data_IF_691821828349
#
_entry.id   IF_691821828349
#
_cell.length_a   1.000
_cell.length_b   1.000
_cell.length_c   1.000
_cell.angle_alpha   90.00
_cell.angle_beta   90.00
_cell.angle_gamma   90.00
#
_symmetry.space_group_name_H-M   'P 1'
#
loop_
_entity.id
_entity.type
_entity.pdbx_description
1 polymer ?
#
# COMPACT_ATOMS: atom_id res chain seq x y z
N UNK A 1 22.95 25.55 15.45
CA UNK A 1 22.41 26.52 14.55
C UNK A 1 21.54 24.91 13.11
N UNK A 2 20.75 25.00 12.94
CA UNK A 2 19.85 23.83 12.28
C UNK A 2 19.58 25.01 11.16
N UNK A 3 19.58 23.95 10.15
CA UNK A 3 18.79 24.49 8.42
C UNK A 3 18.07 23.13 8.07
N UNK A 4 17.02 23.63 7.99
CA UNK A 4 15.85 22.80 6.75
C UNK A 4 16.33 22.97 5.40
N UNK A 5 16.40 22.02 4.92
CA UNK A 5 16.84 22.14 3.72
C UNK A 5 15.31 21.12 2.72
N UNK A 6 15.03 21.42 1.34
CA UNK A 6 14.57 20.41 1.01
C UNK A 6 15.12 19.42 -0.31
N UNK A 7 15.37 18.75 0.06
CA UNK A 7 15.96 17.39 -0.71
C UNK A 7 15.31 16.03 -1.28
N UNK A 8 15.35 15.86 -2.11
CA UNK A 8 14.82 14.82 -2.99
C UNK A 8 15.84 13.68 -3.09
N UNK A 9 15.13 12.48 -3.32
CA UNK A 9 16.14 10.88 -3.06
C UNK A 9 15.89 10.92 -4.99
N UNK A 10 17.43 10.46 -5.66
CA UNK A 10 17.79 10.18 -6.69
C UNK A 10 17.80 8.30 -6.70
N UNK A 11 17.26 7.68 -5.54
CA UNK A 11 18.04 6.22 -5.94
C UNK A 11 19.05 5.86 -5.31
N UNK A 12 19.75 6.68 -4.77
CA UNK A 12 21.17 6.21 -3.80
C UNK A 12 21.77 7.41 -3.07
N UNK A 13 21.25 8.96 -3.59
CA UNK A 13 21.68 9.96 -2.53
C UNK A 13 20.80 11.25 -2.44
N UNK A 14 20.88 11.66 -1.13
CA UNK A 14 19.60 12.53 -0.72
C UNK A 14 20.37 13.74 -1.68
N UNK A 15 20.01 14.82 -2.50
CA UNK A 15 19.92 15.83 -3.56
C UNK A 15 19.07 17.03 -3.00
N UNK A 16 20.07 18.07 -2.62
CA UNK A 16 19.19 19.31 -2.35
C UNK A 16 18.86 19.96 -3.45
N UNK A 17 17.61 20.39 -3.49
CA UNK A 17 16.40 21.15 -4.53
C UNK A 17 16.99 22.82 -5.02
N UNK A 18 17.68 23.09 -4.05
CA UNK A 18 18.49 24.40 -4.50
C UNK A 18 19.75 23.87 -3.73
N UNK A 19 21.53 25.18 -3.88
CA UNK A 19 22.17 24.67 -3.15
C UNK A 19 22.53 25.11 -1.84
N UNK A 20 23.20 24.26 -1.59
CA UNK A 20 23.64 25.03 0.24
C UNK A 20 24.99 24.89 0.48
N UNK A 21 25.30 26.41 1.01
CA UNK A 21 26.40 26.23 1.11
C UNK A 21 26.86 25.77 3.00
N UNK A 22 27.27 24.85 2.70
CA UNK A 22 27.98 23.92 4.01
C UNK A 22 29.71 23.54 4.47
N UNK A 23 30.20 23.80 5.24
CA UNK A 23 31.81 23.60 5.92
C UNK A 23 31.71 22.23 5.39
N UNK A 24 32.87 22.63 4.39
CA UNK A 24 33.74 21.62 3.53
C UNK A 24 34.20 20.63 5.11
N UNK A 25 34.65 19.18 4.76
CA UNK A 25 35.30 17.81 5.84
C UNK A 25 34.60 18.69 7.45
N UNK A 26 33.45 19.21 7.74
CA UNK A 26 33.40 18.67 8.88
C UNK A 26 32.27 17.86 9.06
N UNK A 27 31.76 16.96 10.06
CA UNK A 27 30.93 16.20 10.32
C UNK A 27 29.82 16.85 10.37
N UNK A 28 28.33 16.54 10.34
CA UNK A 28 27.46 17.04 10.41
C UNK A 28 25.73 15.96 10.80
N UNK A 29 25.29 15.99 11.83
CA UNK A 29 24.04 15.78 11.47
C UNK A 29 23.16 16.13 10.95
N UNK A 30 22.47 15.48 10.28
CA UNK A 30 20.62 15.28 9.70
C UNK A 30 19.69 14.59 10.02
N UNK A 31 18.61 15.40 9.80
CA UNK A 31 17.40 15.02 10.43
C UNK A 31 16.34 14.70 9.31
N UNK A 32 15.92 13.09 8.75
CA UNK A 32 15.11 13.22 7.46
C UNK A 32 13.63 13.23 7.96
N UNK A 33 13.44 14.15 7.59
CA UNK A 33 11.26 14.21 7.77
C UNK A 33 11.02 13.93 6.29
N UNK A 34 10.09 12.73 6.30
CA UNK A 34 9.44 12.28 5.18
C UNK A 34 7.95 12.79 5.52
N UNK A 35 7.42 13.62 5.05
CA UNK A 35 5.78 14.01 4.86
C UNK A 35 5.18 12.62 4.78
N UNK A 36 4.26 12.25 5.77
CA UNK A 36 3.05 11.23 5.70
C UNK A 36 2.23 10.98 4.19
N UNK A 37 1.98 12.00 3.56
CA UNK A 37 1.45 12.20 2.64
C UNK A 37 1.79 11.29 1.51
N UNK A 38 3.01 11.22 1.58
CA UNK A 38 3.23 10.56 0.35
C UNK A 38 3.80 8.71 0.35
N UNK A 39 3.81 8.35 1.66
CA UNK A 39 3.13 7.21 2.13
C UNK A 39 1.73 6.28 2.13
N UNK A 40 0.77 7.52 2.34
CA UNK A 40 -0.64 7.14 2.03
C UNK A 40 -0.57 7.11 0.78
N UNK A 41 -0.05 7.77 -0.59
CA UNK A 41 -0.21 7.95 -1.69
C UNK A 41 0.20 6.20 -2.27
N UNK A 42 1.20 5.75 -1.80
CA UNK A 42 1.87 4.98 -2.37
C UNK A 42 0.98 3.31 -1.83
N UNK A 43 0.35 3.77 -0.28
CA UNK A 43 -0.17 2.55 0.27
C UNK A 43 -1.46 2.98 -0.57
N UNK A 44 -1.88 3.67 -0.74
CA UNK A 44 -3.43 3.43 -1.80
C UNK A 44 -2.88 2.58 -2.60
N UNK A 45 -2.02 3.08 -3.69
CA UNK A 45 -1.57 2.47 -4.98
C UNK A 45 -1.50 0.82 -4.75
N UNK A 46 -0.82 0.52 -3.83
CA UNK A 46 -0.81 -0.83 -3.38
C UNK A 46 -2.09 -1.31 -3.06
N UNK A 47 -2.89 -0.61 -2.27
CA UNK A 47 -4.75 -1.64 -2.32
C UNK A 47 -4.96 -2.09 -3.37
N UNK A 48 -4.64 -0.41 -4.10
CA UNK A 48 -5.67 -0.77 -5.49
C UNK A 48 -5.10 -1.72 -6.62
N UNK A 49 -3.53 -2.00 -6.67
CA UNK A 49 -3.58 -3.23 -7.43
C UNK A 49 -3.85 -4.27 -6.82
N UNK A 50 -3.30 -4.83 -5.23
CA UNK A 50 -3.85 -5.73 -4.91
C UNK A 50 -5.30 -6.13 -5.36
N UNK A 51 -6.77 -5.49 -5.02
CA UNK A 51 -7.88 -4.94 -5.53
C UNK A 51 -8.27 -5.94 -7.04
N UNK A 52 -7.56 -5.04 -8.09
CA UNK A 52 -6.97 -5.49 -9.29
C UNK A 52 -6.81 -6.85 -9.72
N UNK A 53 -5.75 -6.96 -8.60
CA UNK A 53 -5.34 -8.76 -9.03
C UNK A 53 -6.26 -9.56 -8.57
N UNK A 54 -7.00 -9.38 -7.36
CA UNK A 54 -8.51 -9.87 -6.93
C UNK A 54 -9.07 -10.18 -8.10
N UNK A 55 -9.74 -9.18 -8.68
CA UNK A 55 -10.77 -8.94 -9.55
C UNK A 55 -10.35 -10.12 -10.68
N UNK A 56 -8.56 -10.04 -11.06
CA UNK A 56 -8.74 -10.72 -12.03
C UNK A 56 -8.47 -12.13 -11.92
N UNK A 57 -8.44 -12.71 -10.87
CA UNK A 57 -8.53 -13.82 -9.95
C UNK A 57 -10.12 -14.27 -9.78
N UNK A 58 -11.06 -13.26 -9.59
CA UNK A 58 -12.52 -13.56 -9.28
C UNK A 58 -13.21 -14.49 -10.59
N UNK A 59 -13.30 -15.47 -10.04
CA UNK A 59 -14.55 -16.06 -10.80
C UNK A 59 -16.08 -15.42 -11.25
N UNK A 60 -15.79 -15.13 -11.85
CA UNK A 60 -17.34 -14.55 -12.78
C UNK A 60 -18.43 -14.88 -12.65
N UNK A 61 -18.43 -16.60 -12.31
CA UNK A 61 -19.27 -17.43 -12.33
C UNK A 61 -19.75 -17.44 -11.42
N UNK A 62 -18.88 -17.29 -10.35
CA UNK A 62 -19.94 -17.70 -9.17
C UNK A 62 -21.21 -17.13 -8.54
N UNK A 63 -21.88 -17.72 -9.53
CA UNK A 63 -23.52 -16.90 -9.31
C UNK A 63 -23.72 -18.77 -8.40
N UNK A 64 -23.18 -18.60 -7.11
CA UNK A 64 -23.84 -19.22 -5.74
C UNK A 64 -25.23 -19.05 -5.58
N UNK A 65 -25.98 -19.94 -6.02
CA UNK A 65 -27.56 -19.15 -5.64
C UNK A 65 -27.51 -19.62 -4.16
N UNK A 66 -28.44 -18.41 -3.76
CA UNK A 66 -28.24 -18.15 -2.28
C UNK A 66 -28.72 -19.28 -1.50
N UNK A 67 -29.46 -20.03 -2.03
CA UNK A 67 -29.96 -21.18 -1.37
C UNK A 67 -29.08 -22.69 -1.23
N UNK A 68 -27.68 -22.30 -1.74
CA UNK A 68 -26.78 -23.58 -1.99
C UNK A 68 -25.61 -22.45 -0.52
N UNK A 69 -25.75 -21.64 -0.63
CA UNK A 69 -25.02 -21.44 0.70
C UNK A 69 -26.02 -21.60 2.21
N UNK A 70 -26.64 -22.21 2.13
CA UNK A 70 -27.69 -22.53 3.15
C UNK A 70 -27.04 -24.07 3.80
N UNK A 71 -26.40 -24.05 4.10
CA UNK A 71 -25.51 -25.71 4.64
C UNK A 71 -26.68 -26.47 5.30
N UNK A 72 -27.91 -25.87 5.86
CA UNK A 72 -28.86 -26.54 6.48
C UNK A 72 -29.81 -27.93 5.44
N UNK A 73 -30.03 -27.80 4.40
CA UNK A 73 -30.15 -28.18 3.15
C UNK A 73 -29.50 -29.82 2.85
N UNK A 74 -28.58 -29.94 3.65
CA UNK A 74 -27.60 -30.72 3.55
C UNK A 74 -28.23 -33.26 3.34
N UNK A 75 -28.82 -32.47 4.58
CA UNK A 75 -29.35 -33.69 4.90
C UNK A 75 -30.72 -33.86 4.80
N UNK A 76 -31.89 -33.16 4.76
CA UNK A 76 -33.06 -33.43 5.12
C UNK A 76 -33.69 -34.48 3.65
N UNK A 77 -32.34 -35.29 2.71
CA UNK A 77 -33.52 -36.15 1.86
C UNK A 77 -33.48 -37.55 2.77
N UNK A 78 -34.11 -37.96 3.99
CA UNK A 78 -34.35 -39.29 4.32
C UNK A 78 -35.07 -39.14 5.93
N UNK A 79 -36.26 -38.31 5.87
CA UNK A 79 -37.27 -39.19 6.60
C UNK A 79 -38.20 -39.11 5.62
N UNK A 80 -38.29 -40.39 4.99
CA UNK A 80 -39.56 -40.81 4.53
C UNK A 80 -40.43 -41.19 5.68
N UNK A 81 -41.57 -40.50 5.78
CA UNK A 81 -42.63 -41.45 6.26
C UNK A 81 -43.39 -42.28 5.55
#
# INVERSE_FOLDING_TARGET
>A
MSIVVRVHFDGKTIVPDEPVDLPINQPMEAELRIPESRLAADKIKQRLDALSSLEALAVKAANIPLEALQRENLYDSDRGL
#
